data_IF_936272960431
#
_entry.id   IF_936272960431
#
_cell.length_a   1.000
_cell.length_b   1.000
_cell.length_c   1.000
_cell.angle_alpha   90.00
_cell.angle_beta   90.00
_cell.angle_gamma   90.00
#
_symmetry.space_group_name_H-M   'P 1'
#
loop_
_entity.id
_entity.type
_entity.pdbx_description
1 polymer ?
#
# COMPACT_ATOMS: atom_id res chain seq x y z
N UNK A 1 -56.80 -37.79 -22.98
CA UNK A 1 -55.42 -37.21 -23.62
C UNK A 1 -53.90 -37.75 -22.93
N UNK A 2 -53.31 -38.22 -23.73
CA UNK A 2 -51.94 -38.56 -23.24
C UNK A 2 -51.17 -38.02 -23.56
N UNK A 3 -49.63 -37.79 -22.71
CA UNK A 3 -48.07 -37.52 -23.31
C UNK A 3 -46.96 -38.56 -23.58
N UNK A 4 -46.01 -38.49 -24.41
CA UNK A 4 -45.00 -39.23 -24.86
C UNK A 4 -44.05 -38.30 -25.03
N UNK A 5 -43.01 -39.13 -25.48
CA UNK A 5 -41.60 -38.19 -25.58
C UNK A 5 -40.94 -37.27 -23.82
N UNK A 6 -41.52 -37.30 -23.00
CA UNK A 6 -40.56 -36.66 -21.58
C UNK A 6 -39.90 -37.17 -21.28
N UNK A 7 -38.45 -36.63 -20.73
CA UNK A 7 -37.66 -37.36 -19.83
C UNK A 7 -37.92 -38.32 -18.32
N UNK A 8 -37.04 -38.83 -17.92
CA UNK A 8 -37.22 -39.66 -16.81
C UNK A 8 -37.13 -38.58 -15.53
N UNK A 9 -38.62 -38.34 -14.88
CA UNK A 9 -38.10 -37.72 -13.90
C UNK A 9 -39.12 -36.10 -14.27
N UNK A 10 -39.56 -36.20 -15.19
CA UNK A 10 -40.54 -34.99 -15.56
C UNK A 10 -42.40 -35.51 -15.14
N UNK A 11 -42.85 -34.21 -14.85
CA UNK A 11 -44.37 -34.77 -14.73
C UNK A 11 -45.22 -33.95 -15.19
N UNK A 12 -46.42 -34.35 -15.92
CA UNK A 12 -46.76 -33.43 -16.65
C UNK A 12 -48.46 -33.76 -16.06
N UNK A 13 -49.51 -32.95 -16.54
CA UNK A 13 -50.80 -32.75 -16.43
C UNK A 13 -52.00 -32.39 -17.34
N UNK A 14 -52.82 -32.68 -17.38
CA UNK A 14 -53.74 -31.71 -18.70
C UNK A 14 -55.13 -31.92 -17.56
N UNK A 15 -55.79 -30.40 -17.92
CA UNK A 15 -56.36 -30.06 -17.29
C UNK A 15 -57.70 -29.03 -18.21
N UNK A 16 -58.69 -29.85 -18.23
CA UNK A 16 -59.20 -31.43 -18.10
C UNK A 16 -58.72 -32.23 -18.64
N UNK A 17 -58.91 -33.48 -17.86
CA UNK A 17 -57.99 -34.82 -18.39
C UNK A 17 -58.48 -35.57 -19.60
N UNK A 18 -59.87 -35.22 -19.46
CA UNK A 18 -60.51 -35.85 -20.66
C UNK A 18 -61.56 -34.38 -21.48
N UNK A 19 -61.73 -34.69 -22.88
CA UNK A 19 -62.57 -33.34 -23.44
C UNK A 19 -63.30 -34.49 -24.25
N UNK A 20 -64.33 -33.65 -24.60
CA UNK A 20 -65.72 -34.07 -25.64
C UNK A 20 -65.53 -32.86 -26.68
N UNK A 21 -65.37 -33.48 -27.92
CA UNK A 21 -65.08 -32.40 -29.04
C UNK A 21 -66.48 -31.78 -29.19
N UNK A 22 -66.28 -30.64 -29.48
CA UNK A 22 -65.67 -29.37 -29.43
C UNK A 22 -65.21 -29.22 -28.02
N UNK A 23 -63.59 -28.67 -27.55
CA UNK A 23 -63.39 -28.59 -26.21
C UNK A 23 -61.65 -28.63 -26.30
N UNK A 24 -61.60 -28.29 -25.68
CA UNK A 24 -59.89 -27.44 -24.84
C UNK A 24 -59.05 -28.09 -23.84
N UNK A 25 -57.87 -28.31 -23.64
CA UNK A 25 -57.76 -28.81 -22.62
C UNK A 25 -56.20 -27.95 -22.47
N UNK A 26 -55.55 -27.70 -21.40
CA UNK A 26 -54.37 -27.17 -21.31
C UNK A 26 -53.22 -28.15 -20.26
N UNK A 27 -51.92 -28.66 -21.25
CA UNK A 27 -50.93 -29.05 -20.62
C UNK A 27 -50.09 -28.60 -19.93
N UNK A 28 -49.94 -28.65 -18.53
CA UNK A 28 -49.00 -28.54 -18.19
C UNK A 28 -47.08 -29.30 -17.54
N UNK A 29 -45.97 -28.65 -17.83
CA UNK A 29 -45.27 -30.16 -17.64
C UNK A 29 -44.13 -28.92 -16.71
N UNK A 30 -43.56 -29.97 -15.99
CA UNK A 30 -42.95 -29.80 -14.61
C UNK A 30 -41.61 -29.97 -15.65
N UNK A 31 -40.63 -28.85 -15.82
CA UNK A 31 -39.67 -29.06 -16.68
C UNK A 31 -38.29 -28.68 -15.20
N UNK A 32 -38.59 -28.75 -13.85
CA UNK A 32 -37.48 -29.18 -12.77
C UNK A 32 -36.49 -29.97 -13.12
N UNK A 33 -35.53 -29.80 -13.52
CA UNK A 33 -34.08 -30.32 -13.48
C UNK A 33 -33.81 -30.70 -15.11
N UNK A 34 -34.72 -29.86 -15.89
CA UNK A 34 -34.62 -30.74 -17.45
C UNK A 34 -33.53 -29.94 -18.46
N UNK A 35 -32.88 -30.52 -19.07
CA UNK A 35 -32.07 -29.46 -20.12
C UNK A 35 -32.99 -30.33 -21.08
N UNK A 36 -32.11 -29.20 -22.37
CA UNK A 36 -32.11 -29.99 -23.59
C UNK A 36 -33.78 -29.68 -24.58
N UNK A 37 -33.49 -30.35 -25.62
CA UNK A 37 -34.82 -30.50 -26.69
C UNK A 37 -35.31 -31.86 -26.68
N UNK A 38 -36.51 -31.44 -26.47
CA UNK A 38 -37.52 -33.12 -26.56
C UNK A 38 -38.69 -32.97 -27.64
N UNK A 39 -38.64 -34.02 -28.26
CA UNK A 39 -40.15 -34.04 -28.87
C UNK A 39 -40.85 -34.98 -28.26
N UNK A 40 -41.84 -33.95 -27.51
CA UNK A 40 -43.38 -34.74 -27.31
C UNK A 40 -44.59 -35.32 -28.47
N UNK A 41 -45.25 -36.10 -28.05
CA UNK A 41 -46.23 -36.57 -28.69
C UNK A 41 -47.44 -36.46 -27.71
N UNK A 42 -48.57 -36.01 -28.27
CA UNK A 42 -49.60 -35.46 -27.46
C UNK A 42 -50.59 -36.51 -28.42
N UNK A 43 -51.41 -37.75 -27.77
CA UNK A 43 -52.27 -38.54 -28.11
C UNK A 43 -53.71 -38.00 -27.34
N UNK A 44 -54.83 -37.96 -28.45
CA UNK A 44 -55.68 -38.16 -28.27
C UNK A 44 -56.67 -39.42 -28.83
N UNK A 45 -57.64 -39.72 -27.79
CA UNK A 45 -57.94 -41.09 -28.41
C UNK A 45 -59.92 -40.92 -27.75
N UNK A 46 -60.77 -41.57 -29.09
CA UNK A 46 -61.35 -41.53 -28.23
C UNK A 46 -62.52 -41.88 -29.33
N UNK A 47 -63.55 -42.71 -28.78
CA UNK A 47 -64.67 -43.60 -29.85
C UNK A 47 -63.91 -44.40 -31.24
N UNK A 48 -62.74 -45.32 -30.89
CA UNK A 48 -61.56 -46.12 -31.37
C UNK A 48 -60.92 -45.58 -32.44
N UNK A 49 -60.88 -43.78 -32.16
CA UNK A 49 -59.93 -43.34 -33.51
C UNK A 49 -59.19 -42.80 -32.48
N UNK A 50 -57.67 -42.73 -33.01
CA UNK A 50 -56.61 -41.58 -31.72
C UNK A 50 -56.37 -40.57 -33.33
N UNK A 51 -55.76 -39.47 -32.82
CA UNK A 51 -55.31 -38.48 -33.28
C UNK A 51 -53.97 -38.21 -32.50
N UNK A 52 -52.74 -37.45 -33.42
CA UNK A 52 -51.53 -37.54 -32.72
C UNK A 52 -51.28 -35.66 -33.32
N UNK A 53 -50.34 -35.35 -31.95
CA UNK A 53 -50.10 -34.05 -32.44
C UNK A 53 -48.37 -33.91 -32.02
N UNK A 54 -47.85 -33.64 -32.41
CA UNK A 54 -46.27 -33.00 -32.30
C UNK A 54 -45.76 -31.71 -31.23
N UNK A 55 -45.15 -31.81 -30.37
CA UNK A 55 -44.78 -30.31 -29.76
C UNK A 55 -42.95 -30.25 -29.62
N UNK A 56 -42.40 -29.67 -29.91
CA UNK A 56 -41.23 -29.44 -29.39
C UNK A 56 -40.88 -28.73 -28.13
N UNK A 57 -40.42 -29.32 -27.04
CA UNK A 57 -40.22 -28.58 -25.77
C UNK A 57 -38.18 -28.19 -25.60
N UNK A 58 -38.48 -27.02 -25.56
CA UNK A 58 -36.67 -26.50 -25.59
C UNK A 58 -36.74 -26.24 -23.94
N UNK A 59 -35.54 -26.48 -22.97
CA UNK A 59 -35.23 -26.29 -21.82
C UNK A 59 -34.08 -25.75 -22.26
N UNK A 60 -33.62 -24.40 -21.41
CA UNK A 60 -32.39 -24.04 -21.97
C UNK A 60 -31.53 -24.35 -20.24
N UNK A 61 -30.30 -24.40 -20.58
CA UNK A 61 -28.96 -24.77 -19.65
C UNK A 61 -29.04 -23.64 -18.77
N UNK A 62 -28.51 -24.09 -17.83
CA UNK A 62 -28.16 -22.87 -16.92
C UNK A 62 -26.85 -21.97 -17.45
N UNK A 63 -26.94 -20.67 -17.46
CA UNK A 63 -25.90 -19.83 -17.84
C UNK A 63 -25.73 -18.50 -17.22
N UNK A 64 -24.83 -17.78 -17.39
CA UNK A 64 -24.27 -17.09 -15.82
C UNK A 64 -23.33 -15.89 -16.58
N UNK A 65 -23.51 -14.80 -16.27
CA UNK A 65 -21.82 -13.54 -16.28
C UNK A 65 -21.70 -13.07 -15.07
N UNK A 66 -20.35 -13.09 -15.13
CA UNK A 66 -19.61 -12.17 -13.56
C UNK A 66 -19.19 -11.50 -14.12
N UNK A 67 -19.14 -10.20 -12.86
CA UNK A 67 -18.32 -8.97 -13.67
C UNK A 67 -17.76 -8.20 -11.78
N UNK A 68 -16.93 -7.45 -11.71
CA UNK A 68 -16.37 -7.00 -10.94
C UNK A 68 -16.46 -5.39 -10.59
N UNK A 69 -16.84 -4.79 -10.00
CA UNK A 69 -16.73 -3.01 -9.86
C UNK A 69 -16.12 -3.15 -8.59
N UNK A 70 -15.62 -1.87 -8.73
CA UNK A 70 -14.59 -1.06 -9.40
C UNK A 70 -13.38 -2.22 -10.23
N UNK A 71 -13.26 -2.17 -11.53
CA UNK A 71 -12.20 -3.21 -11.86
C UNK A 71 -10.48 -3.05 -11.64
N UNK A 72 -10.37 -1.75 -11.36
CA UNK A 72 -9.06 -1.45 -10.46
C UNK A 72 -9.02 -1.19 -9.45
N UNK A 73 -8.22 -0.92 -7.69
CA UNK A 73 -8.26 -0.51 -6.67
C UNK A 73 -6.70 -0.20 -6.28
N UNK A 74 -6.71 1.22 -5.79
CA UNK A 74 -5.46 1.16 -5.33
C UNK A 74 -5.81 1.16 -3.79
N UNK A 75 -4.82 0.75 -3.15
CA UNK A 75 -4.79 0.80 -1.91
C UNK A 75 -3.34 0.94 -1.09
N UNK A 76 -3.21 1.33 0.14
CA UNK A 76 -1.78 1.33 0.48
C UNK A 76 -1.31 0.02 1.45
N UNK A 77 -0.39 -0.57 1.72
CA UNK A 77 0.16 -1.63 2.82
C UNK A 77 -0.49 -1.28 4.33
N UNK A 78 -1.60 -2.59 5.06
CA UNK A 78 -2.17 -2.55 5.93
C UNK A 78 -3.76 -1.94 5.86
N UNK A 79 -3.89 -1.60 4.76
CA UNK A 79 -5.11 -1.22 4.28
C UNK A 79 -6.36 -2.32 3.61
N UNK A 80 -7.41 -1.93 3.82
CA UNK A 80 -8.51 -2.81 3.39
C UNK A 80 -9.23 -2.06 2.02
N UNK A 81 -10.29 -2.72 1.07
CA UNK A 81 -10.42 -2.28 -0.03
C UNK A 81 -11.97 -3.31 -0.07
N UNK A 82 -13.04 -3.20 -0.69
CA UNK A 82 -14.26 -3.38 -0.79
C UNK A 82 -14.15 -3.53 -2.68
N UNK A 83 -14.91 -4.81 -2.90
CA UNK A 83 -14.96 -4.91 -4.32
C UNK A 83 -16.51 -5.61 -4.52
N UNK A 84 -17.54 -5.34 -5.67
CA UNK A 84 -18.94 -5.87 -5.72
C UNK A 84 -18.61 -6.90 -6.95
N UNK A 85 -18.92 -8.06 -6.27
CA UNK A 85 -18.84 -8.83 -7.81
C UNK A 85 -20.02 -9.37 -7.57
N UNK A 86 -20.80 -9.20 -9.11
CA UNK A 86 -22.29 -8.98 -9.60
C UNK A 86 -22.48 -10.36 -10.36
N UNK A 87 -23.01 -11.52 -10.40
CA UNK A 87 -23.17 -12.37 -10.92
C UNK A 87 -24.61 -12.61 -11.60
N UNK A 88 -24.90 -12.41 -12.64
CA UNK A 88 -25.65 -12.15 -13.61
C UNK A 88 -26.83 -13.61 -14.46
N UNK A 89 -28.01 -13.87 -14.12
CA UNK A 89 -28.01 -15.20 -14.56
C UNK A 89 -28.78 -15.02 -16.45
N UNK A 90 -28.12 -15.49 -17.26
CA UNK A 90 -28.71 -15.53 -18.80
C UNK A 90 -29.42 -15.87 -19.18
N UNK A 91 -29.22 -17.58 -18.49
CA UNK A 91 -30.36 -18.59 -19.08
C UNK A 91 -30.71 -19.92 -17.92
N UNK A 92 -31.84 -20.61 -18.19
CA UNK A 92 -31.91 -21.60 -17.41
C UNK A 92 -32.29 -21.14 -16.25
N UNK A 93 -32.42 -22.42 -14.84
CA UNK A 93 -32.90 -22.59 -13.82
C UNK A 93 -31.63 -21.66 -12.95
N UNK A 94 -31.79 -21.12 -11.63
CA UNK A 94 -30.67 -20.90 -11.02
C UNK A 94 -30.04 -21.62 -10.35
N UNK A 95 -28.72 -21.71 -10.52
CA UNK A 95 -27.73 -22.84 -9.87
C UNK A 95 -26.48 -21.82 -9.07
N UNK A 96 -26.46 -22.32 -7.71
CA UNK A 96 -25.39 -21.72 -6.67
C UNK A 96 -24.27 -21.64 -7.25
N UNK A 97 -23.81 -20.55 -7.30
CA UNK A 97 -22.48 -20.03 -7.81
C UNK A 97 -21.43 -20.06 -6.34
N UNK A 98 -20.23 -20.52 -6.93
CA UNK A 98 -19.80 -20.67 -5.87
C UNK A 98 -18.17 -19.75 -6.25
N UNK A 99 -17.95 -18.74 -5.66
CA UNK A 99 -17.17 -17.69 -5.69
C UNK A 99 -15.11 -18.36 -5.24
N UNK A 100 -14.35 -17.81 -5.89
CA UNK A 100 -13.16 -17.77 -5.84
C UNK A 100 -11.84 -17.02 -6.27
N UNK A 101 -11.04 -16.73 -5.28
CA UNK A 101 -9.91 -15.67 -6.01
C UNK A 101 -8.38 -16.50 -6.23
N UNK A 102 -7.81 -15.90 -7.70
CA UNK A 102 -6.68 -16.23 -7.53
C UNK A 102 -5.69 -15.22 -7.86
N UNK A 103 -4.37 -15.15 -7.79
CA UNK A 103 -3.23 -14.17 -7.61
C UNK A 103 -3.37 -13.12 -6.69
N UNK A 104 -3.81 -13.82 -5.32
CA UNK A 104 -3.64 -12.74 -4.13
C UNK A 104 -1.99 -13.20 -3.47
N UNK A 105 -1.46 -11.67 -3.54
CA UNK A 105 -0.17 -11.55 -3.13
C UNK A 105 0.12 -12.48 -1.56
N UNK A 106 1.66 -12.96 -1.21
CA UNK A 106 1.87 -12.90 0.02
C UNK A 106 1.92 -12.03 1.22
N UNK A 107 1.43 -12.11 2.27
CA UNK A 107 0.85 -11.03 3.19
C UNK A 107 -0.08 -10.30 3.40
N UNK A 108 -1.08 -11.12 1.69
CA UNK A 108 -2.56 -10.16 2.25
C UNK A 108 -3.55 -11.17 2.55
N UNK A 109 -4.88 -10.92 2.68
CA UNK A 109 -5.83 -11.93 2.82
C UNK A 109 -7.63 -11.09 1.83
N UNK A 110 -8.16 -12.12 1.58
CA UNK A 110 -9.31 -11.85 1.35
C UNK A 110 -10.56 -12.79 1.72
N UNK A 111 -11.91 -11.88 1.33
CA UNK A 111 -12.92 -13.06 1.60
C UNK A 111 -14.07 -12.63 0.68
N UNK A 112 -15.16 -13.63 0.84
CA UNK A 112 -16.20 -13.31 -0.16
C UNK A 112 -17.40 -13.12 1.14
N UNK A 113 -18.22 -11.98 0.81
CA UNK A 113 -19.89 -12.39 1.55
C UNK A 113 -20.81 -11.75 0.53
N UNK A 114 -21.88 -13.00 0.05
CA UNK A 114 -21.74 -14.49 0.66
C UNK A 114 -20.17 -15.12 -0.55
N UNK A 115 -19.94 -16.43 0.28
CA UNK A 115 -18.98 -16.93 -0.91
C UNK A 115 -19.65 -17.56 -1.92
N UNK A 116 -21.02 -18.02 -2.03
CA UNK A 116 -21.72 -18.49 -2.69
C UNK A 116 -23.41 -18.02 -2.82
N UNK A 117 -24.02 -18.39 -3.97
CA UNK A 117 -24.90 -17.51 -4.58
C UNK A 117 -25.51 -17.67 -5.55
N UNK A 118 -27.05 -17.86 -5.53
CA UNK A 118 -27.70 -17.68 -6.43
C UNK A 118 -27.99 -16.64 -7.59
N UNK A 119 -27.68 -16.41 -8.71
CA UNK A 119 -27.90 -15.60 -9.89
C UNK A 119 -29.35 -15.17 -10.33
N UNK A 120 -29.72 -14.08 -9.99
CA UNK A 120 -29.27 -12.55 -10.13
C UNK A 120 -28.95 -12.17 -8.70
N UNK A 121 -27.23 -11.61 -8.30
CA UNK A 121 -27.08 -11.40 -7.26
C UNK A 121 -25.55 -11.04 -6.82
N UNK A 122 -25.30 -10.15 -5.62
CA UNK A 122 -23.81 -9.88 -5.61
C UNK A 122 -23.20 -10.26 -4.74
N UNK A 123 -22.24 -10.17 -4.92
CA UNK A 123 -20.98 -10.11 -3.18
C UNK A 123 -20.03 -9.35 -3.14
N UNK A 124 -19.62 -9.48 -2.06
CA UNK A 124 -18.95 -8.06 -1.72
C UNK A 124 -17.40 -9.16 -1.57
N UNK A 125 -16.16 -8.41 -2.36
CA UNK A 125 -14.85 -9.21 -1.72
C UNK A 125 -14.20 -7.98 -1.15
N UNK A 126 -13.69 -8.73 0.09
CA UNK A 126 -13.20 -7.92 0.83
C UNK A 126 -11.60 -8.54 0.95
N UNK A 127 -10.64 -7.34 0.68
CA UNK A 127 -9.33 -7.46 0.59
C UNK A 127 -8.43 -6.59 1.28
N UNK A 128 -7.42 -6.89 2.36
CA UNK A 128 -7.12 -6.63 3.00
C UNK A 128 -5.60 -6.93 2.72
N UNK A 129 -4.67 -5.51 2.61
CA UNK A 129 -3.23 -5.56 1.91
C UNK A 129 -1.90 -6.20 2.60
N UNK A 130 -2.41 -6.28 4.24
CA UNK A 130 -1.45 -6.38 5.11
C UNK A 130 -0.07 -6.41 4.41
N UNK A 131 1.23 -6.64 4.08
CA UNK A 131 2.57 -6.50 4.34
C UNK A 131 2.66 -6.31 2.44
N UNK A 132 1.85 -6.55 1.78
CA UNK A 132 1.78 -6.56 0.37
C UNK A 132 2.62 -5.71 -0.55
N UNK A 133 2.98 -5.52 -1.58
CA UNK A 133 3.54 -4.32 -2.04
C UNK A 133 3.68 -4.66 -3.56
N UNK A 134 3.35 -3.85 -4.56
CA UNK A 134 3.28 -3.97 -6.40
C UNK A 134 1.74 -3.92 -6.81
N UNK A 135 2.03 -4.72 -7.60
CA UNK A 135 0.55 -4.22 -8.16
C UNK A 135 0.39 -5.92 -8.89
N UNK A 136 -0.90 -6.11 -8.52
CA UNK A 136 -1.00 -7.88 -8.66
C UNK A 136 -2.61 -7.77 -9.87
N UNK A 137 -2.58 -8.79 -10.78
CA UNK A 137 -3.68 -9.24 -11.42
C UNK A 137 -4.34 -10.35 -10.54
N UNK A 138 -5.50 -9.66 -10.46
CA UNK A 138 -6.88 -10.87 -9.41
C UNK A 138 -7.25 -11.18 -10.68
N UNK A 139 -7.77 -12.81 -10.61
CA UNK A 139 -8.96 -13.23 -11.01
C UNK A 139 -9.84 -13.99 -10.22
N UNK A 140 -11.19 -13.24 -10.29
CA UNK A 140 -12.04 -13.58 -9.83
C UNK A 140 -12.96 -14.93 -10.29
N UNK A 141 -12.63 -15.97 -9.73
CA UNK A 141 -13.50 -17.30 -10.62
C UNK A 141 -14.82 -17.57 -10.07
N UNK A 142 -15.59 -17.66 -10.70
CA UNK A 142 -17.20 -17.80 -10.45
C UNK A 142 -17.98 -19.28 -11.19
N UNK A 143 -18.10 -20.43 -10.66
CA UNK A 143 -18.11 -21.72 -10.65
C UNK A 143 -19.24 -22.12 -10.37
N UNK A 144 -20.35 -22.93 -11.52
CA UNK A 144 -21.17 -23.52 -10.99
C UNK A 144 -21.86 -24.39 -12.50
N UNK A 145 -22.36 -25.90 -11.75
CA UNK A 145 -22.58 -26.98 -12.57
C UNK A 145 -21.69 -27.21 -14.30
N UNK A 146 -20.33 -27.38 -13.86
CA UNK A 146 -19.40 -27.26 -14.68
C UNK A 146 -19.59 -26.24 -15.77
N UNK A 147 -19.71 -25.24 -15.52
CA UNK A 147 -19.56 -23.80 -16.01
C UNK A 147 -18.28 -23.07 -14.84
N UNK A 148 -17.38 -22.38 -16.33
CA UNK A 148 -16.48 -21.34 -15.06
C UNK A 148 -16.74 -19.56 -15.91
N UNK A 149 -16.95 -19.18 -15.38
CA UNK A 149 -16.86 -17.62 -15.95
C UNK A 149 -15.34 -16.70 -15.15
N UNK A 150 -15.16 -16.15 -15.13
CA UNK A 150 -13.69 -15.34 -14.59
C UNK A 150 -14.40 -13.98 -15.51
N UNK A 151 -13.80 -13.09 -14.21
CA UNK A 151 -13.03 -11.44 -14.22
C UNK A 151 -12.53 -11.11 -13.41
N UNK A 152 -11.63 -10.21 -14.05
CA UNK A 152 -10.20 -9.27 -13.44
C UNK A 152 -10.29 -8.09 -12.67
N UNK A 153 -9.22 -8.07 -11.82
CA UNK A 153 -8.80 -6.54 -10.94
C UNK A 153 -7.56 -6.32 -10.75
N UNK A 154 -7.68 -5.32 -11.30
CA UNK A 154 -5.88 -4.63 -10.81
C UNK A 154 -6.35 -4.17 -9.68
N UNK A 155 -5.13 -5.35 -8.49
CA UNK A 155 -4.93 -4.82 -7.36
C UNK A 155 -3.51 -4.05 -6.87
N UNK A 156 -3.49 -2.42 -6.68
CA UNK A 156 -2.62 -1.72 -7.00
C UNK A 156 -1.82 -1.34 -5.59
N UNK A 157 -1.04 -2.28 -4.97
CA UNK A 157 -0.66 -2.15 -3.56
C UNK A 157 0.92 -0.61 -3.21
N UNK A 158 0.34 0.46 -2.83
CA UNK A 158 1.16 1.31 -2.27
C UNK A 158 2.03 0.83 -1.01
N UNK A 159 3.27 1.03 -1.12
CA UNK A 159 4.54 0.68 -0.15
C UNK A 159 4.18 1.86 0.71
N UNK A 160 4.07 1.64 1.81
CA UNK A 160 4.21 2.54 2.76
C UNK A 160 5.13 2.56 2.93
N UNK A 161 5.58 3.80 2.79
CA UNK A 161 7.43 4.25 3.31
C UNK A 161 7.44 4.05 4.98
N UNK A 162 7.55 3.08 5.23
CA UNK A 162 7.84 2.56 6.86
C UNK A 162 9.07 3.46 7.08
N UNK A 163 8.92 4.92 7.58
CA UNK A 163 10.22 5.43 8.11
C UNK A 163 10.59 5.21 9.37
N UNK A 164 11.46 5.52 10.13
CA UNK A 164 11.97 4.83 11.73
C UNK A 164 11.00 5.79 12.66
N UNK A 165 10.76 6.92 12.00
CA UNK A 165 10.10 8.15 13.20
C UNK A 165 8.61 7.32 13.21
N UNK A 166 8.07 7.32 11.96
CA UNK A 166 6.46 6.67 12.31
C UNK A 166 6.42 4.93 13.16
N UNK A 167 7.25 4.43 12.66
CA UNK A 167 7.51 3.13 13.52
C UNK A 167 7.74 3.34 14.79
N UNK A 168 8.44 4.09 15.09
CA UNK A 168 8.95 4.53 16.64
C UNK A 168 7.92 4.98 17.74
N UNK A 169 7.21 6.16 17.07
CA UNK A 169 5.73 6.44 17.46
C UNK A 169 4.47 6.15 16.87
N UNK A 170 4.52 5.15 16.49
CA UNK A 170 3.57 4.23 16.18
C UNK A 170 1.93 4.91 15.56
N UNK A 171 2.67 5.84 14.79
CA UNK A 171 1.25 6.68 14.08
C UNK A 171 2.11 7.76 12.89
N UNK A 172 1.33 7.28 11.78
CA UNK A 172 2.26 8.77 11.03
C UNK A 172 1.49 9.88 11.20
N UNK A 173 0.37 10.65 11.88
CA UNK A 173 -0.54 11.59 12.15
C UNK A 173 0.81 12.09 13.59
N UNK A 174 1.55 11.31 14.48
CA UNK A 174 2.11 11.50 15.79
C UNK A 174 2.63 13.26 15.63
N UNK A 175 2.52 14.11 16.83
CA UNK A 175 2.96 15.40 16.71
C UNK A 175 4.66 15.47 15.82
N UNK A 176 5.43 14.88 16.40
CA UNK A 176 6.87 13.74 16.01
C UNK A 176 6.83 14.13 14.34
N UNK A 177 6.04 13.35 13.87
CA UNK A 177 6.24 12.84 12.55
C UNK A 177 5.71 13.82 11.64
N UNK A 178 4.53 14.52 11.94
CA UNK A 178 4.13 15.95 11.64
C UNK A 178 4.91 16.73 11.88
N UNK A 179 6.18 17.22 12.71
CA UNK A 179 6.78 18.24 12.83
C UNK A 179 7.99 17.97 11.70
N UNK A 180 8.55 16.90 11.66
CA UNK A 180 9.91 15.94 10.97
C UNK A 180 9.34 16.53 9.09
N UNK A 181 8.01 16.43 9.27
CA UNK A 181 7.34 16.44 7.33
C UNK A 181 7.32 17.77 7.38
N UNK A 182 6.64 18.79 8.69
CA UNK A 182 6.90 20.42 8.04
C UNK A 182 8.30 20.90 8.65
N UNK A 183 9.28 20.17 8.75
CA UNK A 183 10.40 20.95 8.72
C UNK A 183 11.00 21.12 7.38
N UNK A 184 10.96 19.58 6.79
CA UNK A 184 11.45 19.32 5.69
C UNK A 184 10.52 20.18 4.86
N UNK A 185 9.23 20.47 4.50
CA UNK A 185 8.12 20.72 3.53
C UNK A 185 8.48 22.39 3.46
N UNK A 186 8.48 22.87 4.60
CA UNK A 186 9.14 24.09 4.92
C UNK A 186 9.37 25.16 5.03
N UNK A 187 11.07 24.25 5.41
CA UNK A 187 12.60 24.80 5.63
C UNK A 187 13.50 24.37 4.59
N UNK A 188 13.52 22.71 4.28
CA UNK A 188 14.24 21.85 3.45
C UNK A 188 13.65 22.41 1.82
N UNK A 189 12.37 21.71 1.23
CA UNK A 189 12.47 21.93 -0.35
C UNK A 189 11.57 23.55 -0.42
N UNK A 190 11.52 24.25 0.59
CA UNK A 190 11.43 25.71 0.25
C UNK A 190 12.56 26.21 -0.80
N UNK A 191 13.40 25.85 -0.98
CA UNK A 191 14.86 26.57 -1.01
C UNK A 191 15.61 25.48 -2.55
N UNK A 192 16.16 26.13 -3.62
CA UNK A 192 17.14 25.03 -4.19
C UNK A 192 18.16 24.34 -3.48
N UNK A 193 18.77 25.33 -2.80
CA UNK A 193 19.89 24.29 -2.18
C UNK A 193 19.11 23.22 -1.53
N UNK A 194 18.15 23.50 -0.26
CA UNK A 194 18.06 22.69 0.36
C UNK A 194 17.21 21.45 -0.64
N UNK A 195 16.48 21.62 -1.74
CA UNK A 195 16.04 20.44 -2.50
C UNK A 195 17.24 19.23 -2.86
N UNK A 196 18.14 20.37 -3.29
CA UNK A 196 19.47 19.69 -3.90
C UNK A 196 19.95 18.61 -2.16
N UNK A 197 20.35 19.04 -1.22
CA UNK A 197 20.44 18.62 -0.31
C UNK A 197 19.16 17.43 0.70
N UNK A 198 18.17 17.52 0.03
CA UNK A 198 16.79 16.79 0.52
C UNK A 198 16.97 15.49 -0.49
N UNK A 199 17.64 15.71 -1.91
CA UNK A 199 17.44 14.71 -2.63
C UNK A 199 18.51 13.65 -2.53
N UNK A 200 20.43 13.81 -2.26
CA UNK A 200 20.93 13.29 -1.68
C UNK A 200 20.94 12.69 -0.48
N UNK A 201 20.12 13.42 0.25
CA UNK A 201 19.95 12.67 1.93
C UNK A 201 18.08 11.94 1.92
N UNK A 202 17.94 12.10 0.67
CA UNK A 202 16.29 10.98 0.78
C UNK A 202 16.87 9.87 0.31
N UNK A 203 17.86 9.84 -0.73
CA UNK A 203 18.72 8.60 -1.58
C UNK A 203 19.04 7.85 -0.41
N UNK A 204 20.31 8.00 0.45
CA UNK A 204 21.28 7.73 1.46
C UNK A 204 20.11 7.36 2.80
N UNK A 205 19.05 7.93 3.33
CA UNK A 205 18.22 7.52 4.58
C UNK A 205 17.54 6.05 4.17
N UNK A 206 16.55 6.43 3.06
CA UNK A 206 15.90 5.17 2.36
C UNK A 206 16.36 4.40 1.75
N UNK A 207 18.26 4.28 1.54
CA UNK A 207 19.01 2.63 1.52
C UNK A 207 18.79 1.88 1.91
N UNK A 208 18.44 2.42 3.49
CA UNK A 208 18.63 1.31 4.86
C UNK A 208 17.77 2.02 5.77
N UNK A 209 17.32 2.86 6.09
CA UNK A 209 15.96 3.37 6.66
C UNK A 209 14.56 2.11 6.65
N UNK A 210 14.35 1.95 5.96
CA UNK A 210 13.02 0.76 5.47
C UNK A 210 13.50 -0.59 6.36
N UNK A 211 14.45 -0.97 6.16
CA UNK A 211 14.76 -2.28 6.56
C UNK A 211 14.72 -2.39 8.28
N UNK A 212 15.52 -1.09 8.75
CA UNK A 212 15.51 -0.56 10.54
C UNK A 212 14.14 -0.33 10.93
N UNK A 213 13.43 0.36 10.14
CA UNK A 213 11.63 0.40 10.34
C UNK A 213 11.28 -1.15 10.76
N UNK A 214 11.69 -1.82 9.51
CA UNK A 214 10.68 -3.20 9.76
C UNK A 214 11.28 -4.32 11.21
N UNK A 215 12.54 -3.79 11.10
CA UNK A 215 12.90 -4.45 12.39
C UNK A 215 12.75 -4.47 13.92
N UNK A 216 12.67 -2.26 14.14
CA UNK A 216 11.60 -2.09 15.02
C UNK A 216 10.24 -2.07 15.32
N UNK A 217 9.42 -2.78 13.62
CA UNK A 217 7.65 -3.16 13.72
C UNK A 217 8.18 -4.83 14.58
N UNK A 218 9.16 -5.30 14.30
CA UNK A 218 8.77 -6.67 14.50
C UNK A 218 9.39 -6.82 16.25
N UNK A 219 10.04 -5.83 16.74
CA UNK A 219 10.50 -5.95 17.75
C UNK A 219 9.91 -4.69 18.66
N UNK A 220 9.16 -4.56 19.24
CA UNK A 220 8.45 -3.64 20.30
C UNK A 220 9.35 -2.94 21.07
N UNK A 221 9.98 -3.77 21.83
CA UNK A 221 10.88 -3.18 22.63
C UNK A 221 11.90 -2.62 22.50
N UNK A 222 12.16 -2.39 21.01
CA UNK A 222 13.21 -1.21 20.28
C UNK A 222 12.75 0.34 20.43
N UNK A 223 11.46 0.43 20.20
CA UNK A 223 10.57 1.86 20.34
C UNK A 223 11.19 2.61 21.58
N UNK A 224 11.11 2.05 22.59
CA UNK A 224 11.95 3.23 23.48
C UNK A 224 13.12 3.33 23.59
N UNK A 225 14.26 2.86 23.49
CA UNK A 225 15.58 3.36 22.97
C UNK A 225 15.72 4.13 21.81
N UNK A 226 14.62 3.54 20.72
CA UNK A 226 14.91 4.61 19.26
C UNK A 226 14.35 6.21 19.64
N UNK A 227 13.18 6.31 20.44
CA UNK A 227 12.58 7.36 21.03
C UNK A 227 13.50 8.00 21.40
N UNK A 228 14.25 7.38 22.73
CA UNK A 228 15.29 7.95 23.64
C UNK A 228 16.23 8.54 22.64
N UNK A 229 16.59 7.78 21.57
CA UNK A 229 18.10 8.27 20.15
C UNK A 229 16.98 9.44 19.67
N UNK A 230 16.04 9.23 19.37
CA UNK A 230 15.78 10.43 18.21
C UNK A 230 15.35 11.96 19.03
N UNK A 231 14.71 12.36 20.53
CA UNK A 231 14.46 13.20 21.19
C UNK A 231 15.52 14.09 20.81
N UNK A 232 17.22 14.11 20.85
CA UNK A 232 18.12 15.13 20.99
C UNK A 232 17.79 15.72 19.26
N UNK A 233 17.65 14.96 17.95
CA UNK A 233 17.51 15.13 16.89
C UNK A 233 16.30 16.19 16.92
N UNK A 234 15.26 15.32 17.39
CA UNK A 234 13.68 16.55 17.17
C UNK A 234 14.76 18.12 17.98
N UNK A 235 14.39 17.70 18.82
CA UNK A 235 15.50 19.03 19.69
C UNK A 235 15.95 19.59 19.03
N UNK A 236 17.23 19.59 18.18
CA UNK A 236 17.98 20.11 17.69
C UNK A 236 17.02 20.72 16.25
N UNK A 237 16.43 20.04 15.65
CA UNK A 237 15.47 20.63 14.05
C UNK A 237 14.66 21.54 14.95
N UNK A 238 13.85 21.17 15.91
CA UNK A 238 12.80 22.58 16.64
C UNK A 238 14.14 23.73 16.87
N UNK A 239 14.90 23.68 17.64
CA UNK A 239 15.78 24.88 17.66
C UNK A 239 15.97 25.69 16.78
N UNK A 240 16.68 25.21 15.43
CA UNK A 240 17.01 25.37 14.09
C UNK A 240 15.73 25.78 13.24
N UNK A 241 14.22 24.91 13.20
CA UNK A 241 12.73 25.62 12.84
C UNK A 241 12.54 27.23 13.28
N UNK A 242 12.95 27.32 15.01
CA UNK A 242 12.47 28.79 15.12
C UNK A 242 13.01 29.58 14.97
N UNK A 243 14.69 29.22 14.94
CA UNK A 243 15.74 30.18 14.11
C UNK A 243 15.56 30.59 12.94
N UNK A 244 15.44 29.53 11.99
CA UNK A 244 15.19 29.61 10.86
C UNK A 244 13.86 30.25 9.94
N UNK A 245 12.83 29.87 10.67
CA UNK A 245 11.25 30.49 10.17
C UNK A 245 11.01 32.06 9.67
N UNK A 246 11.63 32.68 10.52
CA UNK A 246 11.29 34.13 10.27
C UNK A 246 12.64 34.24 8.80
N UNK A 247 13.54 33.76 8.81
CA UNK A 247 14.52 33.92 7.63
C UNK A 247 13.96 33.76 6.57
N UNK A 248 13.48 31.96 6.43
CA UNK A 248 12.27 31.60 5.63
C UNK A 248 11.59 32.04 4.42
N UNK A 249 11.07 33.11 5.36
CA UNK A 249 9.46 33.62 4.52
C UNK A 249 10.18 35.15 4.16
N UNK A 250 11.86 35.72 4.38
CA UNK A 250 12.07 36.60 3.84
C UNK A 250 13.08 36.16 2.81
N UNK A 251 13.67 34.73 2.76
CA UNK A 251 14.71 34.38 1.84
C UNK A 251 15.00 33.01 2.26
N UNK A 252 14.11 31.69 1.40
CA UNK A 252 13.99 30.51 1.88
C UNK A 252 15.72 29.87 1.69
N UNK A 253 16.51 30.71 1.06
CA UNK A 253 18.19 29.79 0.67
C UNK A 253 18.58 30.49 1.83
N UNK A 254 18.92 31.77 2.55
CA UNK A 254 19.04 31.72 3.63
C UNK A 254 18.85 31.13 4.89
N UNK A 255 17.45 31.01 4.66
CA UNK A 255 16.67 29.98 5.89
C UNK A 255 17.45 28.82 6.01
N UNK A 256 17.18 28.26 4.58
CA UNK A 256 17.81 26.54 4.78
C UNK A 256 19.32 26.46 5.24
N UNK A 257 20.15 27.78 4.87
CA UNK A 257 21.34 27.58 5.23
C UNK A 257 21.40 27.60 7.50
N UNK A 258 20.41 28.62 7.85
CA UNK A 258 20.51 28.95 8.46
C UNK A 258 20.07 27.80 9.63
N UNK A 259 19.34 26.93 9.37
CA UNK A 259 18.37 25.94 9.62
C UNK A 259 19.51 25.00 9.56
N UNK A 260 20.26 24.40 8.49
CA UNK A 260 21.10 23.37 8.46
C UNK A 260 22.22 23.36 9.00
N UNK A 261 22.36 24.94 9.25
CA UNK A 261 24.15 24.99 10.24
C UNK A 261 23.43 24.53 11.85
N UNK A 262 22.68 25.27 12.23
CA UNK A 262 22.24 25.27 13.48
C UNK A 262 21.80 23.52 14.22
N UNK A 263 21.16 23.15 13.15
CA UNK A 263 20.78 21.51 13.00
C UNK A 263 21.96 20.93 13.20
N UNK A 264 23.18 20.95 12.37
CA UNK A 264 24.37 20.13 11.56
C UNK A 264 24.88 20.32 13.24
N UNK A 265 25.28 21.56 13.62
CA UNK A 265 26.15 22.32 15.55
C UNK A 265 25.48 21.03 16.31
N UNK A 266 23.89 21.29 16.31
CA UNK A 266 23.52 20.89 17.93
C UNK A 266 23.83 18.99 17.45
N UNK A 267 23.14 18.19 16.52
CA UNK A 267 23.55 17.40 16.05
C UNK A 267 25.37 16.90 16.43
N UNK A 268 26.12 17.37 16.25
CA UNK A 268 27.48 17.27 16.73
C UNK A 268 27.62 17.69 18.02
N UNK A 269 27.16 18.66 18.72
CA UNK A 269 26.80 18.39 19.99
C UNK A 269 26.42 17.12 20.46
N UNK A 270 25.43 16.95 20.54
CA UNK A 270 24.28 15.60 20.97
C UNK A 270 24.90 13.99 20.82
N UNK A 271 25.09 14.25 19.51
CA UNK A 271 25.41 12.48 18.77
C UNK A 271 27.16 12.07 18.75
N UNK A 272 28.02 13.60 18.30
CA UNK A 272 29.57 13.10 17.77
C UNK A 272 30.11 13.01 19.29
N UNK A 273 29.68 14.38 20.16
CA UNK A 273 30.63 14.96 21.14
C UNK A 273 30.53 13.78 22.11
N UNK A 274 29.53 13.45 22.81
CA UNK A 274 29.31 11.96 24.22
C UNK A 274 29.92 10.79 23.45
N UNK A 275 30.04 10.23 22.08
CA UNK A 275 30.09 9.07 21.50
C UNK A 275 31.93 9.41 21.48
N UNK A 276 32.36 10.24 21.50
CA UNK A 276 34.04 10.84 20.98
C UNK A 276 34.36 10.65 22.45
N UNK A 277 33.84 11.56 23.25
CA UNK A 277 34.44 11.55 24.89
C UNK A 277 34.44 9.66 25.45
N UNK A 278 33.33 9.00 24.98
CA UNK A 278 33.40 7.35 25.46
C UNK A 278 34.42 6.50 24.93
N UNK A 279 34.49 7.21 23.67
CA UNK A 279 35.63 6.07 22.68
C UNK A 279 36.96 6.60 23.18
N UNK A 280 36.72 7.45 23.62
CA UNK A 280 38.80 8.21 23.86
C UNK A 280 38.54 7.95 25.80
N UNK A 281 38.17 7.61 26.19
CA UNK A 281 37.94 7.44 27.82
C UNK A 281 38.52 5.44 27.16
N UNK A 282 37.59 5.17 26.92
CA UNK A 282 37.70 4.08 26.80
C UNK A 282 39.04 3.20 25.83
N UNK A 283 39.52 3.60 25.08
CA UNK A 283 40.51 3.82 23.89
C UNK A 283 41.71 4.84 24.47
N UNK A 284 42.61 5.12 25.97
CA UNK A 284 43.19 5.33 26.80
C UNK A 284 44.81 6.19 25.62
N UNK A 285 44.99 5.37 24.82
CA UNK A 285 46.02 5.43 24.02
C UNK A 285 45.56 6.03 22.53
N UNK A 286 44.43 6.75 22.63
CA UNK A 286 43.83 7.94 21.34
C UNK A 286 44.03 9.03 21.55
N UNK A 287 44.71 9.49 22.74
CA UNK A 287 44.25 10.80 23.60
C UNK A 287 45.93 11.35 22.62
N UNK A 288 47.18 11.00 22.06
CA UNK A 288 48.26 11.30 21.64
C UNK A 288 48.12 11.63 19.95
N UNK A 289 47.07 10.95 19.21
CA UNK A 289 48.04 11.46 17.86
C UNK A 289 46.71 12.22 17.29
N UNK A 290 45.79 13.03 17.45
CA UNK A 290 45.12 14.19 16.59
C UNK A 290 46.03 15.41 16.86
N UNK A 291 46.74 15.93 16.26
CA UNK A 291 47.80 17.11 16.26
C UNK A 291 46.44 18.45 16.01
N UNK A 292 47.33 19.40 16.56
CA UNK A 292 46.46 20.62 16.23
C UNK A 292 46.06 20.89 14.95
N UNK A 293 47.09 20.50 13.64
CA UNK A 293 46.80 20.52 12.54
C UNK A 293 45.19 19.90 12.22
N UNK A 294 45.30 18.50 12.47
CA UNK A 294 43.87 18.19 11.86
C UNK A 294 42.62 18.74 12.17
N UNK A 295 42.91 19.18 14.18
CA UNK A 295 41.94 20.24 14.47
C UNK A 295 41.34 21.57 13.47
N UNK A 296 42.36 22.18 13.26
CA UNK A 296 42.27 22.90 12.05
C UNK A 296 41.79 22.91 10.58
N UNK A 297 42.53 22.15 10.15
CA UNK A 297 41.88 21.40 9.18
C UNK A 297 40.48 21.00 9.12
N UNK A 298 39.88 20.67 10.32
CA UNK A 298 38.49 20.12 10.59
C UNK A 298 38.11 21.42 10.63
N UNK A 299 38.44 22.76 11.40
CA UNK A 299 37.63 23.88 11.51
C UNK A 299 37.13 24.65 10.28
N UNK A 300 38.04 24.65 9.14
CA UNK A 300 38.23 25.04 7.31
C UNK A 300 36.95 24.51 6.90
N UNK A 301 36.95 23.17 6.76
CA UNK A 301 36.27 22.34 6.03
C UNK A 301 34.79 23.03 5.70
N UNK A 302 33.96 23.41 7.03
CA UNK A 302 32.19 23.54 6.96
C UNK A 302 32.46 25.02 6.43
N UNK A 303 33.25 26.06 6.22
CA UNK A 303 33.75 26.81 5.69
C UNK A 303 33.72 26.92 4.32
N UNK A 304 35.23 26.28 3.72
CA UNK A 304 35.17 25.62 2.46
C UNK A 304 33.79 25.33 1.97
N UNK A 305 32.74 24.72 2.23
CA UNK A 305 31.72 23.79 1.98
C UNK A 305 30.94 24.48 1.81
N UNK A 306 30.30 25.48 2.73
CA UNK A 306 29.42 26.38 2.78
C UNK A 306 29.91 27.40 1.62
N UNK A 307 30.88 27.82 1.73
CA UNK A 307 31.51 29.22 0.25
C UNK A 307 31.04 28.12 -0.71
N UNK A 308 31.51 26.68 -1.32
CA UNK A 308 31.41 25.82 -2.20
C UNK A 308 30.62 25.86 -3.29
N UNK A 309 29.20 25.80 -1.68
CA UNK A 309 27.98 25.82 -1.80
C UNK A 309 27.51 26.81 -2.28
N UNK A 310 26.96 28.05 -1.56
CA UNK A 310 27.08 29.24 -2.17
C UNK A 310 27.51 29.72 -3.56
N UNK A 311 28.44 29.28 -4.04
CA UNK A 311 28.91 29.49 -5.52
C UNK A 311 28.55 28.33 -6.54
N UNK A 312 28.44 27.04 -6.16
CA UNK A 312 27.77 26.67 -6.97
C UNK A 312 25.99 26.58 -7.15
N UNK A 313 25.56 26.91 -6.19
CA UNK A 313 24.23 27.71 -6.18
C UNK A 313 24.04 28.55 -7.17
N UNK A 314 24.45 29.52 -7.06
CA UNK A 314 24.88 30.51 -8.19
C UNK A 314 24.61 30.59 -9.52
N UNK A 315 25.92 29.21 -9.84
CA UNK A 315 25.94 28.10 -10.86
C UNK A 315 25.00 27.44 -11.31
N UNK A 316 24.10 27.20 -10.53
CA UNK A 316 22.94 26.30 -10.54
C UNK A 316 23.41 24.39 -11.10
N UNK A 317 24.42 24.42 -10.57
CA UNK A 317 24.69 22.99 -10.91
C UNK A 317 24.31 22.19 -9.58
N UNK A 318 23.77 21.23 -10.19
CA UNK A 318 22.40 20.21 -9.50
C UNK A 318 23.55 19.68 -9.02
N UNK A 319 23.95 18.73 -9.37
CA UNK A 319 24.63 17.35 -8.45
C UNK A 319 26.01 17.91 -7.95
N UNK A 320 26.52 19.01 -8.18
CA UNK A 320 28.05 19.03 -7.51
C UNK A 320 27.17 20.28 -6.00
N UNK A 321 26.26 20.71 -6.50
CA UNK A 321 25.58 21.57 -4.96
C UNK A 321 24.91 20.41 -3.84
N UNK A 322 24.48 19.13 -4.85
CA UNK A 322 24.18 17.90 -3.72
C UNK A 322 25.41 17.80 -3.32
N UNK A 323 26.51 17.25 -3.52
CA UNK A 323 27.91 16.85 -3.02
C UNK A 323 28.18 18.16 -1.88
N UNK A 324 28.29 19.24 -1.91
CA UNK A 324 28.51 20.31 -1.65
C UNK A 324 27.63 20.63 -0.50
N UNK A 325 26.35 20.71 -0.62
CA UNK A 325 26.02 20.64 0.83
C UNK A 325 25.77 19.65 1.87
N UNK A 326 25.57 18.37 1.19
CA UNK A 326 25.84 17.08 1.90
C UNK A 326 27.19 16.88 2.88
N UNK A 327 28.56 17.15 1.96
CA UNK A 327 29.59 17.78 2.84
C UNK A 327 29.80 18.73 3.61
N UNK A 328 28.91 19.92 3.56
CA UNK A 328 29.01 21.13 4.24
C UNK A 328 28.30 20.72 5.67
N UNK A 329 27.12 19.72 5.53
CA UNK A 329 26.20 19.22 6.96
C UNK A 329 27.57 18.16 7.85
N UNK A 330 28.05 17.21 6.82
CA UNK A 330 28.44 16.35 7.88
C UNK A 330 30.02 17.27 7.95
N UNK A 331 30.82 18.00 7.49
CA UNK A 331 31.97 18.51 8.07
C UNK A 331 31.07 19.40 8.96
N UNK A 332 30.59 19.90 8.99
CA UNK A 332 29.68 20.72 10.33
C UNK A 332 29.57 20.02 11.59
N UNK A 333 28.75 18.73 11.09
CA UNK A 333 28.68 17.95 12.39
C UNK A 333 29.90 17.26 13.08
N UNK A 334 30.99 16.99 12.35
CA UNK A 334 32.21 16.40 12.79
C UNK A 334 33.13 17.69 13.10
N UNK A 335 33.11 18.73 13.02
CA UNK A 335 33.51 19.74 13.34
C UNK A 335 33.73 20.15 14.44
N UNK A 336 32.13 20.28 15.05
CA UNK A 336 31.30 21.05 16.30
C UNK A 336 31.46 19.81 17.17
N UNK A 337 31.55 18.68 16.30
CA UNK A 337 31.64 17.68 17.73
C UNK A 337 32.70 17.63 18.23
N UNK A 338 33.84 17.58 17.38
CA UNK A 338 35.61 17.37 17.55
C UNK A 338 35.64 18.49 18.59
N UNK A 339 35.03 19.67 18.28
CA UNK A 339 35.77 21.03 18.90
C UNK A 339 34.94 21.10 20.53
N UNK A 340 33.74 20.69 20.45
CA UNK A 340 33.08 20.06 21.89
C UNK A 340 34.31 19.28 22.70
N UNK A 341 34.67 18.03 22.17
CA UNK A 341 35.23 16.97 22.57
C UNK A 341 36.70 17.51 23.33
N UNK A 342 37.06 18.43 22.18
CA UNK A 342 38.62 19.34 22.96
C UNK A 342 38.22 20.30 24.00
N UNK A 343 37.26 21.19 24.35
CA UNK A 343 36.55 21.85 25.15
C UNK A 343 36.41 21.20 26.37
N UNK A 344 35.42 20.42 26.74
CA UNK A 344 35.00 19.48 27.33
C UNK A 344 36.58 18.45 28.00
N UNK A 345 37.26 18.18 27.40
CA UNK A 345 38.42 17.46 27.82
C UNK A 345 39.33 18.47 28.54
N UNK A 346 39.70 20.06 28.00
CA UNK A 346 40.59 20.87 28.67
C UNK A 346 39.68 21.13 30.01
N UNK A 347 38.65 21.34 30.21
CA UNK A 347 37.94 21.42 31.24
C UNK A 347 37.66 20.70 32.23
N UNK A 348 37.57 19.05 31.96
CA UNK A 348 37.96 18.00 33.03
C UNK A 348 39.06 17.88 33.53
N UNK A 349 40.42 18.58 32.69
CA UNK A 349 41.67 18.02 33.18
C UNK A 349 42.79 19.31 33.52
N UNK A 350 41.76 20.37 33.96
CA UNK A 350 41.73 21.58 34.67
C UNK A 350 42.05 21.02 36.22
#
# INVERSE_FOLDING_TARGET
>A
LSLSGLPSGASYSFNPPTITPTGSSTLTIDTAGLEGSYSLVITASGGGVAKQAAVSLKVKKFDFTVAANPTSVEISQGESATIAITVTKTSGAAKKVKLSLLGMPGGASYSFSPEELEPTGTSILTINAGSAKGTYTLIIRATADGKEKSATVTLKIKEKRCIIATVTYGSEVSGEVNFLRGFRDRIVLASYAGQRFYAAFDAFYYSWSPAAAQYILEHPWLKPPIKALLYPLLGALLVASYAAMPVVHLNPEAGVYLAGTIASALIGIFYVAPLGLVLMYLFRKWKSKVGGNVFRAVAVFPLLFLVSSLLLQALSCDLALSIATSAYVVSLIAAVGLISIRLLDRLLHR
#
